data_IF_144931395526
#
_entry.id   IF_144931395526
#
_cell.length_a   1.000
_cell.length_b   1.000
_cell.length_c   1.000
_cell.angle_alpha   90.00
_cell.angle_beta   90.00
_cell.angle_gamma   90.00
#
_symmetry.space_group_name_H-M   'P 1'
#
loop_
_entity.id
_entity.type
_entity.pdbx_description
1 polymer ?
#
# COMPACT_ATOMS: atom_id res chain seq x y z
N UNK A 1 15.61 -11.28 15.93
CA UNK A 1 14.36 -11.38 14.78
C UNK A 1 15.00 -10.60 13.47
N UNK A 2 14.61 -10.94 12.71
CA UNK A 2 15.49 -10.33 11.13
C UNK A 2 14.43 -9.01 10.83
N UNK A 3 15.66 -7.82 10.78
CA UNK A 3 14.91 -6.52 10.12
C UNK A 3 13.96 -6.81 9.02
N UNK A 4 12.98 -6.13 8.66
CA UNK A 4 12.25 -6.02 7.06
C UNK A 4 13.23 -5.32 6.58
N UNK A 5 13.04 -6.05 5.04
CA UNK A 5 13.80 -5.14 4.17
C UNK A 5 12.83 -4.13 3.17
N UNK A 6 13.60 -3.13 3.50
CA UNK A 6 12.78 -1.90 2.35
C UNK A 6 11.46 -2.66 1.29
N UNK A 7 10.24 -1.92 0.97
CA UNK A 7 9.70 -2.52 0.25
C UNK A 7 9.89 -2.06 -1.27
N UNK A 8 9.65 -2.46 -2.43
CA UNK A 8 9.68 -1.80 -3.68
C UNK A 8 8.67 -0.56 -3.60
N UNK A 9 8.89 0.46 -4.36
CA UNK A 9 7.86 1.71 -3.90
C UNK A 9 6.31 1.37 -4.58
N UNK A 10 6.69 0.40 -5.41
CA UNK A 10 5.06 0.01 -6.07
C UNK A 10 4.02 -0.79 -4.76
N UNK A 11 5.00 -1.20 -3.72
CA UNK A 11 3.77 -1.72 -2.78
C UNK A 11 3.38 -0.36 -2.02
N UNK A 12 4.18 0.57 -2.00
CA UNK A 12 3.66 2.30 -1.20
C UNK A 12 2.46 2.62 -1.99
N UNK A 13 2.81 2.57 -3.48
CA UNK A 13 1.65 2.70 -4.35
C UNK A 13 0.39 2.50 -4.24
N UNK A 14 0.72 0.89 -3.98
CA UNK A 14 -0.85 -0.30 -3.38
C UNK A 14 -1.38 0.68 -2.29
N UNK A 15 0.01 0.43 -0.89
CA UNK A 15 -1.60 1.02 -0.13
C UNK A 15 -1.84 2.03 0.15
N UNK A 16 -1.25 3.22 -0.66
CA UNK A 16 -2.07 4.51 -0.92
C UNK A 16 -3.20 4.14 -1.40
N UNK A 17 -3.59 3.51 -2.43
CA UNK A 17 -5.08 3.28 -3.14
C UNK A 17 -5.83 2.79 -2.30
N UNK A 18 -5.09 1.53 -1.19
CA UNK A 18 -5.78 0.55 0.21
C UNK A 18 -6.65 1.74 0.82
N UNK A 19 -5.62 2.84 1.11
CA UNK A 19 -6.05 4.01 2.11
C UNK A 19 -7.20 4.73 1.89
N UNK A 20 -6.90 4.95 0.37
CA UNK A 20 -8.08 6.09 -0.04
C UNK A 20 -9.63 5.25 -0.77
N UNK A 21 -9.19 4.01 -0.77
CA UNK A 21 -10.28 3.40 -1.29
C UNK A 21 -11.29 3.11 0.13
N UNK A 22 -10.67 3.04 1.37
CA UNK A 22 -11.32 2.78 2.52
C UNK A 22 -11.60 1.48 2.60
N UNK A 23 -10.50 0.84 2.53
CA UNK A 23 -10.24 -1.19 2.43
C UNK A 23 -9.38 -1.28 3.39
N UNK A 24 -8.66 0.26 4.94
CA UNK A 24 -8.18 -0.81 5.46
C UNK A 24 -9.43 -0.51 7.19
N UNK A 25 -9.27 -1.33 7.77
CA UNK A 25 -10.04 -1.41 9.33
C UNK A 25 -9.26 -2.14 10.02
N UNK A 26 -9.52 -0.99 11.02
CA UNK A 26 -8.35 -1.03 12.38
C UNK A 26 -9.74 -1.68 13.33
N UNK A 27 -9.63 -3.15 13.79
CA UNK A 27 -9.98 -4.34 14.50
C UNK A 27 -9.88 -3.95 16.12
N UNK A 28 -9.56 -3.20 16.11
CA UNK A 28 -8.84 -3.26 17.78
C UNK A 28 -7.60 -3.11 18.45
N UNK A 29 -6.96 -2.69 19.50
CA UNK A 29 -5.64 -2.55 19.61
C UNK A 29 -4.46 -3.76 19.28
N UNK A 30 -4.05 -3.70 18.32
CA UNK A 30 -2.67 -4.40 18.04
C UNK A 30 -3.59 -5.56 16.52
N UNK A 31 -4.60 -4.89 16.11
CA UNK A 31 -4.88 -5.35 14.63
C UNK A 31 -5.97 -5.12 13.98
N UNK A 32 -5.50 -4.89 12.80
CA UNK A 32 -6.55 -4.65 11.78
C UNK A 32 -6.44 -5.56 10.04
N UNK A 33 -7.52 -5.47 9.48
CA UNK A 33 -7.84 -6.06 8.23
C UNK A 33 -7.60 -5.19 7.21
N UNK A 34 -7.20 -5.64 5.57
CA UNK A 34 -6.94 -4.77 4.63
C UNK A 34 -7.79 -5.84 3.45
N UNK A 35 -8.93 -5.13 2.80
CA UNK A 35 -9.41 -5.59 1.48
C UNK A 35 -8.98 -5.51 0.60
N UNK A 36 -8.26 -6.74 -0.35
CA UNK A 36 -7.25 -6.54 -1.81
C UNK A 36 -8.50 -5.34 -2.77
N UNK A 37 -7.31 -5.71 -3.88
CA UNK A 37 -8.81 -4.45 -4.50
C UNK A 37 -9.53 -5.36 -5.60
N UNK A 38 -9.82 -6.47 -5.25
CA UNK A 38 -10.62 -6.95 -5.70
C UNK A 38 -11.99 -7.63 -5.13
N UNK A 39 -10.98 -7.31 -4.07
CA UNK A 39 -12.07 -7.53 -3.00
C UNK A 39 -12.75 -9.38 -2.20
N UNK A 40 -11.93 -10.16 -3.20
CA UNK A 40 -11.65 -11.44 -2.98
C UNK A 40 -11.01 -11.82 -1.76
N UNK A 41 -10.10 -11.21 -1.03
CA UNK A 41 -9.39 -11.21 -0.10
C UNK A 41 -9.46 -10.50 1.05
N UNK A 42 -9.05 -10.51 2.12
CA UNK A 42 -8.46 -9.66 3.45
C UNK A 42 -7.54 -10.19 4.17
N UNK A 43 -6.51 -9.56 4.10
CA UNK A 43 -5.30 -9.56 4.80
C UNK A 43 -4.78 -9.07 6.63
N UNK A 44 -5.14 -9.64 7.25
CA UNK A 44 -4.73 -9.89 8.59
C UNK A 44 -3.27 -8.77 9.32
N UNK A 45 -3.44 -8.51 9.69
CA UNK A 45 -2.35 -7.66 10.61
C UNK A 45 -2.34 -6.92 11.72
N UNK A 46 -1.44 -7.75 12.43
CA UNK A 46 -1.01 -7.48 13.46
C UNK A 46 0.32 -6.80 14.15
N UNK A 47 0.25 -5.76 15.32
CA UNK A 47 1.15 -5.82 16.09
C UNK A 47 0.92 -5.47 17.53
N UNK A 48 2.54 -5.65 18.00
CA UNK A 48 2.88 -5.67 19.42
C UNK A 48 2.58 -4.26 19.54
N UNK A 49 1.90 -3.94 21.24
CA UNK A 49 1.58 -3.03 21.86
C UNK A 49 3.24 -1.71 21.92
N UNK A 50 4.29 -2.04 21.69
CA UNK A 50 5.42 -1.36 21.48
C UNK A 50 5.70 -1.07 20.01
N UNK A 51 4.52 -1.29 19.05
CA UNK A 51 4.50 -1.34 17.94
C UNK A 51 5.98 -1.88 17.13
N UNK A 52 6.91 -2.55 18.02
CA UNK A 52 8.00 -3.23 17.46
C UNK A 52 7.64 -4.28 16.39
N UNK A 53 7.06 -5.27 16.70
CA UNK A 53 6.34 -6.52 16.32
C UNK A 53 5.05 -5.94 15.40
N UNK A 54 5.39 -6.85 13.88
CA UNK A 54 3.85 -6.91 13.11
C UNK A 54 4.11 -7.76 12.74
N UNK A 55 2.97 -8.36 12.09
CA UNK A 55 2.73 -9.69 11.60
C UNK A 55 1.73 -9.38 10.41
N UNK A 56 1.86 -10.15 9.21
CA UNK A 56 0.78 -10.05 8.19
C UNK A 56 0.85 -11.63 7.36
N UNK A 57 -0.19 -11.59 6.79
CA UNK A 57 -0.10 -13.26 5.92
C UNK A 57 0.04 -12.32 4.79
N UNK A 58 -0.06 -11.50 4.28
CA UNK A 58 0.11 -10.87 2.60
C UNK A 58 1.56 -11.83 2.26
N UNK A 59 1.51 -11.90 0.87
CA UNK A 59 2.66 -12.67 0.40
C UNK A 59 4.19 -12.04 0.99
N UNK A 60 3.84 -10.95 0.26
CA UNK A 60 5.34 -10.35 0.04
C UNK A 60 5.99 -9.89 1.78
N UNK A 61 4.96 -9.96 3.00
CA UNK A 61 5.31 -10.38 4.14
C UNK A 61 6.04 -11.79 4.89
N UNK A 62 5.21 -12.55 4.02
CA UNK A 62 5.51 -13.78 5.09
C UNK A 62 6.86 -14.48 3.90
N UNK A 63 6.70 -14.22 2.77
CA UNK A 63 7.70 -14.76 1.74
C UNK A 63 9.06 -14.33 1.44
N UNK A 64 8.82 -12.91 1.14
CA UNK A 64 9.51 -11.78 0.18
C UNK A 64 10.40 -11.29 1.76
N UNK A 65 10.42 -10.86 2.69
CA UNK A 65 10.77 -10.49 4.24
C UNK A 65 10.42 -8.75 3.77
N UNK A 66 9.87 -8.19 3.28
CA UNK A 66 9.60 -6.85 3.01
C UNK A 66 8.25 -6.65 3.38
N UNK A 67 7.91 -5.34 3.99
CA UNK A 67 6.69 -4.77 4.51
C UNK A 67 5.83 -4.98 3.04
N UNK A 68 4.55 -6.00 2.54
CA UNK A 68 3.56 -5.91 1.89
C UNK A 68 2.91 -4.47 1.71
N UNK A 69 1.76 -4.21 1.15
CA UNK A 69 1.36 -2.75 1.04
C UNK A 69 -0.18 -3.07 2.15
N UNK A 70 -0.73 -4.39 2.32
CA UNK A 70 -1.47 -4.16 3.65
C UNK A 70 -1.05 -3.52 5.16
N UNK A 71 0.33 -3.90 5.51
CA UNK A 71 1.21 -3.54 6.34
C UNK A 71 1.47 -1.74 6.13
N UNK A 72 1.73 -1.57 5.22
CA UNK A 72 1.74 0.00 5.00
C UNK A 72 0.80 0.57 4.69
N UNK A 73 -0.88 -0.11 4.36
CA UNK A 73 -1.59 0.68 4.19
C UNK A 73 -2.02 0.84 6.20
N UNK A 74 -1.78 -0.42 6.38
CA UNK A 74 -2.33 0.09 8.31
C UNK A 74 -1.54 1.22 8.77
N UNK A 75 -0.12 0.93 8.78
CA UNK A 75 0.75 2.09 9.03
C UNK A 75 0.37 3.55 8.90
N UNK A 76 -0.26 3.47 7.31
CA UNK A 76 -0.45 5.23 6.77
C UNK A 76 -1.73 5.37 7.75
N UNK A 77 -2.63 4.48 8.19
CA UNK A 77 -4.22 4.70 8.82
C UNK A 77 -3.82 4.96 9.73
N UNK A 78 -3.12 4.35 10.85
CA UNK A 78 -2.49 4.72 12.11
C UNK A 78 -1.71 5.62 12.30
N UNK A 79 -1.36 6.43 11.51
CA UNK A 79 -0.42 7.63 11.52
C UNK A 79 1.14 7.29 11.88
N UNK A 80 1.31 6.16 11.94
CA UNK A 80 2.51 5.85 11.90
C UNK A 80 3.74 6.40 10.75
N UNK A 81 3.14 6.10 9.95
CA UNK A 81 3.95 6.41 8.42
C UNK A 81 2.99 7.90 7.84
N UNK A 82 3.86 8.89 7.20
CA UNK A 82 3.41 10.04 7.15
C UNK A 82 2.83 10.07 5.72
N UNK A 83 2.04 10.72 4.76
CA UNK A 83 1.78 11.37 3.75
C UNK A 83 0.50 11.98 3.27
N UNK A 84 1.12 12.88 2.12
CA UNK A 84 0.51 14.20 2.29
C UNK A 84 -1.16 13.81 1.82
N UNK A 85 -2.66 13.71 2.09
CA UNK A 85 -3.62 13.40 1.58
C UNK A 85 -4.32 13.45 0.15
N UNK A 86 -3.72 14.50 0.06
CA UNK A 86 -3.34 14.65 -1.74
C UNK A 86 -3.12 13.69 -2.49
N UNK A 87 -1.72 13.11 -2.31
CA UNK A 87 -1.07 12.16 -2.66
C UNK A 87 -1.84 11.24 -2.18
N UNK A 88 -2.23 10.21 -1.76
CA UNK A 88 -3.33 9.48 -1.35
C UNK A 88 -4.38 9.57 -1.65
N UNK A 89 -5.08 10.03 -1.82
CA UNK A 89 -6.75 10.45 -2.56
C UNK A 89 -6.00 10.32 -4.33
N UNK A 90 -5.11 11.27 -4.40
CA UNK A 90 -4.66 10.73 -5.76
C UNK A 90 -4.94 9.08 -6.46
N UNK A 91 -4.75 8.61 -5.51
CA UNK A 91 -4.33 6.86 -5.42
C UNK A 91 -5.80 6.08 -5.89
N UNK A 92 -7.17 6.84 -5.22
CA UNK A 92 -7.87 5.77 -5.13
C UNK A 92 -8.77 5.43 -6.54
N UNK A 93 -8.83 4.32 -6.53
CA UNK A 93 -9.89 3.53 -7.14
C UNK A 93 -9.04 2.63 -8.39
N UNK A 94 -7.43 2.86 -7.79
CA UNK A 94 -6.51 2.03 -9.13
C UNK A 94 -6.45 0.60 -8.59
N UNK A 95 -7.05 -0.13 -9.89
CA UNK A 95 -7.07 -1.69 -9.78
C UNK A 95 -5.66 -2.16 -9.88
N UNK A 96 -5.06 -2.47 -8.63
CA UNK A 96 -3.58 -2.72 -8.95
C UNK A 96 -3.46 -4.22 -9.39
N UNK A 97 -4.21 -5.05 -8.55
CA UNK A 97 -4.39 -6.54 -9.21
C UNK A 97 -4.10 -6.91 -10.59
N UNK A 98 -5.61 -6.11 -11.15
CA UNK A 98 -5.47 -6.06 -12.64
C UNK A 98 -4.55 -5.97 -13.45
N UNK A 99 -3.85 -4.34 -13.05
CA UNK A 99 -2.70 -4.02 -13.94
C UNK A 99 -1.37 -4.74 -13.59
N UNK A 100 -1.25 -5.58 -12.74
CA UNK A 100 0.16 -5.57 -12.42
C UNK A 100 -0.28 -7.32 -13.22
N UNK A 101 -1.77 -7.64 -13.41
CA UNK A 101 -1.30 -9.20 -14.57
C UNK A 101 -1.51 -9.11 -15.41
N UNK A 102 -2.02 -7.49 -15.95
CA UNK A 102 -1.84 -6.88 -17.57
C UNK A 102 -0.35 -6.93 -18.12
N UNK A 103 0.55 -6.28 -17.36
CA UNK A 103 1.81 -5.74 -17.02
C UNK A 103 2.81 -7.16 -16.25
N UNK A 104 2.13 -8.26 -16.88
CA UNK A 104 2.90 -9.60 -16.41
C UNK A 104 3.80 -9.51 -14.91
N UNK A 105 3.06 -8.78 -14.09
CA UNK A 105 3.81 -8.40 -12.60
C UNK A 105 5.04 -7.26 -12.82
N UNK A 106 5.20 -6.62 -14.18
CA UNK A 106 6.17 -5.52 -13.97
C UNK A 106 5.52 -4.40 -13.35
N UNK A 107 5.97 -4.35 -12.41
CA UNK A 107 5.23 -3.37 -11.04
C UNK A 107 5.62 -2.06 -11.56
N UNK A 108 6.56 -1.70 -11.79
CA UNK A 108 7.31 -0.69 -12.39
C UNK A 108 6.54 0.14 -13.49
N UNK A 109 6.16 -0.84 -14.56
CA UNK A 109 5.27 -0.36 -15.68
C UNK A 109 3.36 -0.38 -15.54
N UNK A 110 3.03 -1.08 -14.75
CA UNK A 110 2.12 -0.31 -13.68
C UNK A 110 2.18 0.53 -13.29
N UNK A 111 3.13 1.00 -12.35
CA UNK A 111 2.99 2.34 -11.85
C UNK A 111 3.36 3.19 -13.21
N UNK A 112 4.44 3.20 -13.89
CA UNK A 112 3.80 4.36 -15.08
C UNK A 112 2.97 4.46 -15.54
N UNK A 113 1.89 3.38 -15.76
CA UNK A 113 0.87 3.66 -16.37
C UNK A 113 -0.16 4.63 -15.43
N UNK A 114 -0.11 4.28 -14.83
CA UNK A 114 -0.88 5.11 -13.48
C UNK A 114 -0.72 6.07 -13.18
N UNK A 115 0.83 6.69 -13.17
CA UNK A 115 1.05 7.83 -13.16
C UNK A 115 0.70 8.91 -14.51
N UNK A 116 0.55 8.15 -15.42
CA UNK A 116 0.62 8.54 -16.76
C UNK A 116 -1.00 8.65 -16.93
N UNK A 117 -1.72 8.31 -16.79
CA UNK A 117 -3.44 8.24 -16.51
C UNK A 117 -3.72 9.39 -15.32
N UNK A 118 -2.89 9.52 -14.24
CA UNK A 118 -2.95 11.05 -13.45
C UNK A 118 -3.06 11.70 -13.90
N UNK A 119 -1.63 12.48 -14.95
CA UNK A 119 -1.36 13.13 -15.30
C UNK A 119 -2.43 13.84 -16.17
N UNK A 120 -2.66 12.50 -17.53
CA UNK A 120 -3.92 12.81 -18.35
C UNK A 120 -5.06 13.34 -17.68
N UNK A 121 -5.53 13.58 -16.35
CA UNK A 121 -6.50 13.24 -16.00
C UNK A 121 -6.63 15.08 -14.99
N UNK A 122 -5.45 15.74 -15.11
CA UNK A 122 -5.05 16.77 -14.29
C UNK A 122 -4.41 16.80 -13.14
N UNK A 123 -3.92 15.49 -12.30
CA UNK A 123 -3.48 15.18 -11.56
C UNK A 123 -2.08 15.72 -11.36
N UNK A 124 -1.29 15.20 -10.30
CA UNK A 124 -0.06 15.70 -9.93
C UNK A 124 0.97 14.76 -9.83
N UNK A 125 1.40 14.00 -10.81
CA UNK A 125 2.63 12.29 -10.32
C UNK A 125 3.33 12.97 -9.51
N UNK A 126 3.76 13.88 -9.63
CA UNK A 126 5.42 14.39 -8.84
C UNK A 126 5.16 14.62 -7.56
N UNK A 127 3.58 15.16 -7.15
CA UNK A 127 3.54 15.15 -5.68
C UNK A 127 3.56 13.32 -5.50
N UNK A 128 2.99 12.92 -5.68
CA UNK A 128 2.82 11.36 -5.74
C UNK A 128 3.41 10.46 -5.10
N UNK A 129 4.72 10.23 -6.45
CA UNK A 129 6.14 10.19 -6.49
C UNK A 129 6.50 10.45 -5.07
N UNK A 130 6.64 12.20 -4.95
CA UNK A 130 7.71 12.75 -3.80
C UNK A 130 7.05 11.90 -2.43
N UNK A 131 5.84 11.79 -2.38
CA UNK A 131 4.89 11.54 -0.82
C UNK A 131 5.52 10.00 -1.07
N UNK A 132 5.17 8.79 -2.05
CA UNK A 132 6.09 7.74 -2.07
C UNK A 132 7.43 7.62 -1.07
N UNK A 133 8.32 7.80 -2.23
CA UNK A 133 9.90 8.38 -1.63
C UNK A 133 10.10 8.54 -0.22
N UNK A 134 8.77 9.43 0.38
CA UNK A 134 8.90 10.16 1.51
C UNK A 134 8.79 8.96 2.66
N UNK A 135 7.82 8.12 2.11
CA UNK A 135 7.70 7.28 3.14
C UNK A 135 8.30 5.70 3.38
#
# INVERSE_FOLDING_TARGET
MKPWKLPPRAKVFEAFTAVADGRVRLAGPGAATVASSRGDKTYDVGWSDDGRVVTSNDNASYWQGYLGYPVLAVLLARGVLHADAAAVDAMAGVRWHDLNTRFKRDYEAAVAHVLGELSAHGGDPALVEREVAAV
#
